data_IF_362771786396
#
_entry.id   IF_362771786396
#
_cell.length_a   1.000
_cell.length_b   1.000
_cell.length_c   1.000
_cell.angle_alpha   90.00
_cell.angle_beta   90.00
_cell.angle_gamma   90.00
#
_symmetry.space_group_name_H-M   'P 1'
#
loop_
_entity.id
_entity.type
_entity.pdbx_description
1 polymer ?
#
# COMPACT_ATOMS: atom_id res chain seq x y z
N UNK A 1 -11.41 4.96 -13.23
CA UNK A 1 -11.73 3.55 -13.49
C UNK A 1 -12.96 4.48 -14.30
N UNK A 2 -13.34 3.51 -15.30
CA UNK A 2 -14.73 4.75 -16.26
C UNK A 2 -16.44 4.79 -15.46
N UNK A 3 -16.08 3.69 -14.59
CA UNK A 3 -17.58 3.85 -13.70
C UNK A 3 -17.29 4.24 -12.43
N UNK A 4 -16.66 5.27 -12.28
CA UNK A 4 -16.63 6.32 -10.98
C UNK A 4 -15.58 5.86 -10.11
N UNK A 5 -15.41 4.49 -9.39
CA UNK A 5 -14.01 4.22 -8.88
C UNK A 5 -13.03 4.21 -8.98
N UNK A 6 -12.37 4.74 -7.48
CA UNK A 6 -10.85 5.22 -7.55
C UNK A 6 -9.87 3.97 -7.30
N UNK A 7 -9.00 4.18 -7.61
CA UNK A 7 -7.68 2.97 -7.01
C UNK A 7 -6.90 3.54 -6.16
N UNK A 8 -5.63 2.89 -5.75
CA UNK A 8 -3.99 3.07 -5.47
C UNK A 8 -3.19 2.05 -5.43
N UNK A 9 -2.82 1.50 -6.11
CA UNK A 9 -1.23 0.55 -5.80
C UNK A 9 0.06 1.07 -5.61
N UNK A 10 0.64 -0.23 -5.12
CA UNK A 10 2.14 0.30 -4.89
C UNK A 10 2.53 -1.45 -4.62
N UNK A 11 4.19 -0.94 -4.39
CA UNK A 11 4.38 -1.95 -3.37
C UNK A 11 4.73 -1.81 -2.22
N UNK A 12 4.86 -2.96 -1.39
CA UNK A 12 5.35 -2.15 0.15
C UNK A 12 5.94 -3.60 0.78
N UNK A 13 6.36 -3.32 1.86
CA UNK A 13 7.16 -4.49 3.16
C UNK A 13 6.56 -4.89 3.87
N UNK A 14 6.98 -5.76 4.90
CA UNK A 14 6.54 -6.38 6.11
C UNK A 14 7.73 -6.96 6.63
N UNK A 15 8.34 -7.07 7.97
CA UNK A 15 9.14 -7.50 9.03
C UNK A 15 8.66 -7.77 9.90
N UNK A 16 8.35 -9.05 9.73
CA UNK A 16 6.89 -10.10 11.08
C UNK A 16 7.86 -10.60 12.19
N UNK A 17 8.97 -10.11 12.37
CA UNK A 17 9.32 -10.47 13.50
C UNK A 17 10.62 -9.34 13.83
N UNK A 18 9.93 -7.96 13.19
CA UNK A 18 10.89 -6.89 13.25
C UNK A 18 12.12 -6.87 12.18
N UNK A 19 12.92 -5.59 12.28
CA UNK A 19 14.30 -5.36 11.46
C UNK A 19 15.13 -6.38 11.63
N UNK A 20 15.68 -7.12 11.39
CA UNK A 20 17.05 -7.95 12.17
C UNK A 20 18.20 -7.30 12.15
N UNK A 21 18.86 -7.30 13.81
CA UNK A 21 19.71 -6.41 14.24
C UNK A 21 21.29 -7.33 13.31
N UNK A 22 21.10 -8.24 12.75
CA UNK A 22 22.28 -8.64 12.34
C UNK A 22 21.87 -9.79 11.47
N UNK A 23 22.82 -10.30 10.33
CA UNK A 23 22.35 -11.32 9.54
C UNK A 23 21.41 -10.49 8.12
N UNK A 24 21.51 -12.05 7.04
CA UNK A 24 21.07 -10.98 5.64
C UNK A 24 19.55 -10.32 5.82
N UNK A 25 19.02 -9.71 6.10
CA UNK A 25 17.53 -8.69 6.69
C UNK A 25 16.95 -9.38 5.06
N UNK A 26 17.82 -9.42 3.77
CA UNK A 26 17.11 -10.08 2.68
C UNK A 26 15.56 -11.25 2.77
N UNK A 27 16.21 -12.30 3.60
CA UNK A 27 15.21 -13.17 3.90
C UNK A 27 14.20 -12.89 4.58
N UNK A 28 14.65 -11.50 5.58
CA UNK A 28 13.21 -12.19 6.53
C UNK A 28 12.47 -10.93 6.12
N UNK A 29 12.51 -9.65 5.21
CA UNK A 29 11.48 -8.56 4.68
C UNK A 29 10.47 -9.30 3.58
N UNK A 30 9.44 -9.49 4.08
CA UNK A 30 8.25 -9.58 3.04
C UNK A 30 7.98 -8.77 2.34
N UNK A 31 8.04 -8.79 1.13
CA UNK A 31 7.59 -8.06 -0.15
C UNK A 31 5.63 -8.05 -0.28
N UNK A 32 5.51 -7.24 -0.70
CA UNK A 32 4.13 -7.14 -1.22
C UNK A 32 3.64 -6.28 -2.50
N UNK A 33 2.49 -6.70 -2.90
CA UNK A 33 1.90 -6.00 -3.98
C UNK A 33 0.55 -5.49 -3.83
N UNK A 34 0.50 -4.39 -3.49
CA UNK A 34 -1.08 -4.45 -3.05
C UNK A 34 -1.62 -3.12 -4.48
N UNK A 35 -3.34 -3.24 -4.37
CA UNK A 35 -4.03 -2.49 -4.77
C UNK A 35 -5.48 -2.28 -4.29
N UNK A 36 -5.58 -1.04 -3.51
CA UNK A 36 -7.08 -1.12 -3.41
C UNK A 36 -7.83 0.22 -3.95
N UNK A 37 -9.08 -0.21 -4.06
CA UNK A 37 -10.20 -0.21 -4.74
C UNK A 37 -11.32 0.57 -3.90
N UNK A 38 -11.58 1.48 -4.15
CA UNK A 38 -12.76 2.82 -3.28
C UNK A 38 -13.79 2.91 -4.30
N UNK A 39 -14.76 3.28 -4.32
CA UNK A 39 -15.62 3.96 -4.38
C UNK A 39 -15.95 5.69 -4.76
N UNK A 40 -16.56 6.07 -5.35
CA UNK A 40 -16.36 7.32 -6.22
C UNK A 40 -16.48 8.72 -4.71
N UNK A 41 -16.81 8.00 -3.71
CA UNK A 41 -16.75 8.72 -2.39
C UNK A 41 -15.87 8.94 -1.50
N UNK A 42 -14.88 7.98 -1.97
CA UNK A 42 -13.25 7.20 -1.67
C UNK A 42 -13.52 6.39 -0.45
N UNK A 43 -15.02 5.86 -0.21
CA UNK A 43 -14.99 4.41 0.39
C UNK A 43 -14.05 3.40 0.14
N UNK A 44 -13.54 2.63 1.07
CA UNK A 44 -13.18 1.43 0.61
C UNK A 44 -13.73 0.46 0.30
N UNK A 45 -13.64 -0.56 -1.14
CA UNK A 45 -14.10 -1.48 -1.35
C UNK A 45 -13.53 -3.20 -1.37
N UNK A 46 -12.16 -2.70 -1.77
CA UNK A 46 -11.85 -4.21 -1.99
C UNK A 46 -10.11 -4.01 -2.21
N UNK A 47 -9.14 -4.58 -1.82
CA UNK A 47 -7.63 -5.13 -1.95
C UNK A 47 -7.61 -6.14 -2.62
N UNK A 48 -6.55 -6.22 -3.95
CA UNK A 48 -5.89 -7.15 -4.24
C UNK A 48 -4.59 -7.22 -3.87
N UNK A 49 -4.26 -8.09 -3.99
CA UNK A 49 -2.98 -8.45 -3.04
C UNK A 49 -1.71 -9.66 -3.35
N UNK A 50 -0.83 -9.34 -3.54
CA UNK A 50 0.49 -10.39 -3.90
C UNK A 50 1.22 -10.54 -2.97
N UNK A 51 1.36 -11.58 -1.84
CA UNK A 51 2.84 -12.08 -1.87
C UNK A 51 4.07 -12.20 -2.70
N UNK A 52 5.11 -11.38 -2.73
CA UNK A 52 6.05 -11.90 -3.96
C UNK A 52 7.11 -12.53 -2.97
N UNK A 53 7.27 -12.92 -2.05
CA UNK A 53 8.15 -13.92 -1.07
C UNK A 53 8.71 -12.95 -0.47
N UNK A 54 9.90 -13.03 -0.47
CA UNK A 54 11.16 -12.04 1.01
C UNK A 54 12.06 -11.23 -0.53
N UNK A 55 12.80 -10.45 0.11
CA UNK A 55 13.81 -9.93 -1.10
C UNK A 55 14.84 -10.80 -1.25
N UNK A 56 15.03 -11.78 -0.47
CA UNK A 56 16.10 -12.57 -1.18
C UNK A 56 15.25 -12.97 -2.40
N UNK A 57 14.01 -13.85 -2.79
CA UNK A 57 13.43 -14.46 -3.84
C UNK A 57 12.73 -13.12 -4.65
N UNK A 58 12.69 -12.50 -4.38
CA UNK A 58 11.69 -11.50 -5.59
C UNK A 58 12.49 -10.11 -6.34
N UNK A 59 12.16 -9.54 -6.97
CA UNK A 59 13.12 -8.13 -7.23
C UNK A 59 11.58 -6.95 -7.71
N UNK A 60 12.41 -5.70 -7.52
CA UNK A 60 11.16 -4.60 -8.39
C UNK A 60 10.50 -5.08 -9.80
N UNK A 61 11.57 -5.29 -10.43
CA UNK A 61 10.99 -6.19 -11.66
C UNK A 61 9.62 -7.12 -12.02
N UNK A 62 10.19 -7.45 -11.16
CA UNK A 62 8.72 -8.91 -10.77
C UNK A 62 7.71 -8.38 -9.99
N UNK A 63 7.82 -7.48 -8.93
CA UNK A 63 6.90 -7.05 -8.52
C UNK A 63 5.95 -5.81 -8.86
N UNK A 64 7.06 -5.05 -10.02
CA UNK A 64 5.94 -4.15 -10.87
C UNK A 64 5.39 -4.75 -11.83
N UNK A 65 5.61 -5.81 -12.30
CA UNK A 65 4.89 -6.25 -13.48
C UNK A 65 3.73 -7.16 -12.87
N UNK A 66 3.50 -7.21 -11.53
CA UNK A 66 2.77 -7.50 -10.60
C UNK A 66 1.27 -7.01 -11.08
N UNK A 67 2.06 -5.04 -10.35
CA UNK A 67 1.69 -4.71 -10.24
C UNK A 67 0.24 -4.10 -11.23
N UNK A 68 1.66 -3.73 -12.19
CA UNK A 68 0.82 -3.56 -13.44
C UNK A 68 -0.16 -4.44 -14.24
N UNK A 69 -0.24 -5.96 -13.67
CA UNK A 69 -0.80 -6.45 -14.26
C UNK A 69 -2.71 -6.17 -13.19
N UNK A 70 -2.64 -6.32 -12.22
CA UNK A 70 -3.81 -5.66 -11.55
C UNK A 70 -4.19 -4.43 -12.03
N UNK A 71 -3.46 -3.10 -12.42
CA UNK A 71 -3.94 -2.37 -12.72
C UNK A 71 -4.79 -2.90 -14.08
N UNK A 72 -3.49 -3.56 -15.06
CA UNK A 72 -4.83 -3.73 -16.65
C UNK A 72 -6.17 -4.99 -15.98
N UNK A 73 -6.12 -5.44 -15.42
CA UNK A 73 -7.35 -6.00 -14.83
C UNK A 73 -8.49 -5.40 -14.20
N UNK A 74 -8.39 -3.83 -13.93
CA UNK A 74 -9.21 -2.72 -13.73
C UNK A 74 -10.00 -2.18 -15.08
N UNK A 75 -9.24 -2.58 -16.05
CA UNK A 75 -9.83 -2.21 -17.64
C UNK A 75 -9.23 -0.72 -17.83
N UNK A 76 -9.74 -0.10 -18.89
CA UNK A 76 -9.75 1.53 -18.95
C UNK A 76 -9.44 2.05 -17.56
N UNK A 77 -7.72 2.65 -17.38
CA UNK A 77 -7.96 3.77 -15.89
C UNK A 77 -7.19 4.66 -16.58
N UNK A 78 -7.23 6.23 -15.65
CA UNK A 78 -6.80 7.45 -15.99
C UNK A 78 -6.39 7.82 -14.29
N UNK A 79 -4.97 8.00 -14.06
CA UNK A 79 -4.36 8.65 -13.28
C UNK A 79 -4.41 10.06 -12.70
N UNK A 80 -4.85 10.02 -11.68
CA UNK A 80 -5.14 11.38 -11.60
C UNK A 80 -5.20 11.43 -9.46
N UNK A 81 -5.50 12.72 -9.15
CA UNK A 81 -6.03 12.88 -7.70
C UNK A 81 -7.12 12.09 -6.86
N UNK A 82 -6.80 11.52 -6.05
CA UNK A 82 -8.27 10.81 -5.64
C UNK A 82 -7.66 11.44 -4.07
N UNK A 83 -9.54 11.19 -3.70
CA UNK A 83 -9.93 11.58 -2.27
C UNK A 83 -10.04 10.28 -1.27
N UNK A 84 -9.50 9.61 -0.52
CA UNK A 84 -9.89 8.46 0.10
C UNK A 84 -10.28 8.81 1.92
N UNK A 85 -11.41 8.14 1.84
CA UNK A 85 -11.33 7.96 3.92
C UNK A 85 -10.45 7.11 3.99
N UNK A 86 -9.58 7.10 5.64
CA UNK A 86 -9.00 6.40 6.24
C UNK A 86 -9.78 4.84 6.26
N UNK A 87 -8.80 3.93 6.25
CA UNK A 87 -9.13 2.56 5.97
C UNK A 87 -8.28 1.53 6.67
N UNK A 88 -8.61 0.41 6.54
CA UNK A 88 -7.92 -0.62 6.69
C UNK A 88 -8.25 -1.97 6.57
N UNK A 89 -6.79 -3.06 6.24
CA UNK A 89 -7.43 -4.03 5.59
C UNK A 89 -6.42 -5.22 6.17
N UNK A 90 -6.85 -6.29 7.02
CA UNK A 90 -5.78 -7.66 7.18
C UNK A 90 -5.18 -8.08 6.06
N UNK A 91 -4.08 -8.57 5.86
CA UNK A 91 -3.09 -9.45 4.94
C UNK A 91 -2.14 -9.92 5.76
N UNK A 92 -2.17 -11.75 5.46
CA UNK A 92 -1.48 -12.43 6.45
C UNK A 92 -1.54 -11.99 7.68
N UNK A 93 -2.54 -11.84 8.61
CA UNK A 93 -2.29 -11.07 10.01
C UNK A 93 -1.72 -9.88 10.24
N UNK A 94 -1.72 -9.22 9.02
CA UNK A 94 -0.99 -7.73 9.02
C UNK A 94 -1.88 -6.66 8.75
N UNK A 95 -1.79 -5.51 9.39
CA UNK A 95 -2.61 -4.48 8.97
C UNK A 95 -2.06 -3.52 7.71
N UNK A 96 -2.88 -3.18 6.94
CA UNK A 96 -2.65 -2.33 5.60
C UNK A 96 -3.88 -1.84 5.34
N UNK A 97 -3.39 -0.23 5.01
CA UNK A 97 -4.23 0.90 4.92
C UNK A 97 -4.08 1.70 5.41
N UNK A 98 -4.56 3.06 5.51
CA UNK A 98 -4.44 4.52 6.00
C UNK A 98 -5.05 4.88 7.02
N UNK A 99 -4.05 4.64 7.85
CA UNK A 99 -3.97 4.61 9.38
C UNK A 99 -3.98 5.71 10.32
N UNK A 100 -5.27 6.71 10.67
CA UNK A 100 -4.79 7.75 11.60
C UNK A 100 -4.24 7.81 13.00
N UNK A 101 -3.48 8.72 13.12
CA UNK A 101 -2.72 8.31 14.30
C UNK A 101 -3.65 10.02 15.42
N UNK A 102 -4.45 9.60 15.78
CA UNK A 102 -5.19 11.10 16.75
C UNK A 102 -4.26 11.97 17.43
N UNK A 103 -3.51 11.37 18.25
CA UNK A 103 -2.06 11.49 18.72
C UNK A 103 -1.23 12.59 18.63
N UNK A 104 -0.74 11.85 17.78
CA UNK A 104 0.09 12.52 16.64
C UNK A 104 0.12 13.49 15.68
N UNK A 105 -1.37 13.38 15.44
CA UNK A 105 -1.74 14.16 14.07
C UNK A 105 -1.40 13.43 13.12
N UNK A 106 -1.21 12.44 12.72
CA UNK A 106 -0.77 12.05 11.73
C UNK A 106 -1.60 10.56 10.86
N UNK A 107 -1.63 10.77 9.60
CA UNK A 107 -2.04 9.07 8.81
C UNK A 107 -1.18 8.66 8.67
N UNK A 108 -1.04 7.33 8.50
CA UNK A 108 0.31 6.62 7.90
C UNK A 108 -0.48 5.65 7.01
N UNK A 109 0.47 5.42 6.48
CA UNK A 109 0.02 4.31 5.32
C UNK A 109 1.31 3.00 5.52
N UNK A 110 0.21 2.06 6.27
CA UNK A 110 0.82 0.84 6.67
C UNK A 110 0.92 -0.74 5.63
N UNK A 111 1.37 -1.08 5.44
CA UNK A 111 2.60 -0.92 6.11
C UNK A 111 3.69 -0.65 5.60
N UNK A 112 4.80 -0.52 6.70
CA UNK A 112 6.37 0.41 6.51
C UNK A 112 6.29 1.61 6.81
N UNK A 113 5.19 1.81 7.27
CA UNK A 113 5.11 3.77 7.30
C UNK A 113 5.65 4.72 6.27
N UNK A 114 6.06 4.16 5.40
CA UNK A 114 6.89 4.85 3.69
C UNK A 114 6.06 6.19 3.51
N UNK A 115 4.87 6.14 3.94
CA UNK A 115 3.91 7.50 3.54
C UNK A 115 3.33 8.06 4.59
N UNK A 116 3.59 9.13 5.31
CA UNK A 116 2.50 9.78 6.20
C UNK A 116 2.21 10.94 5.82
N UNK A 117 1.03 11.44 6.42
CA UNK A 117 0.33 12.94 6.40
C UNK A 117 0.42 13.17 7.75
N UNK A 118 0.43 14.59 7.96
CA UNK A 118 0.34 15.24 8.83
C UNK A 118 -0.12 16.40 9.03
N UNK A 119 -0.71 17.27 9.77
CA UNK A 119 -1.28 18.31 9.89
C UNK A 119 -0.56 19.42 10.54
N UNK A 120 -0.75 20.74 9.92
CA UNK A 120 -1.14 21.07 8.64
C UNK A 120 -1.13 20.57 7.52
N UNK A 121 -2.01 19.99 6.72
CA UNK A 121 -1.75 18.87 5.46
C UNK A 121 -1.71 20.31 4.40
N UNK A 122 -0.88 20.59 3.59
CA UNK A 122 -0.54 21.55 2.63
C UNK A 122 -0.80 20.44 1.04
N UNK A 123 -1.14 19.39 1.14
CA UNK A 123 -1.35 18.78 -0.10
C UNK A 123 -0.16 17.68 -0.87
N UNK A 124 1.29 17.61 0.23
CA UNK A 124 1.66 16.67 0.27
C UNK A 124 2.31 15.75 1.25
N UNK A 125 2.51 14.63 0.85
CA UNK A 125 3.38 13.35 1.98
C UNK A 125 4.40 13.64 2.03
N UNK A 126 5.18 12.69 3.23
CA UNK A 126 6.82 12.25 3.75
C UNK A 126 6.44 10.81 3.56
N UNK A 127 7.99 10.91 3.08
CA UNK A 127 8.54 9.40 3.07
C UNK A 127 9.67 9.37 3.87
#
# INVERSE_FOLDING_TARGET
>A
MNDGRQFFGYQTFIFPDGVPISGDWTKSRREYVVLYIFDSDGNYLETKHWFAGTTAETNDAITKDKLEAFIKELGPTVYKDICVKPFQTMIDGFVFGLIPDEASRVVDLEPSSTISFSWPWDGEYYT
#
